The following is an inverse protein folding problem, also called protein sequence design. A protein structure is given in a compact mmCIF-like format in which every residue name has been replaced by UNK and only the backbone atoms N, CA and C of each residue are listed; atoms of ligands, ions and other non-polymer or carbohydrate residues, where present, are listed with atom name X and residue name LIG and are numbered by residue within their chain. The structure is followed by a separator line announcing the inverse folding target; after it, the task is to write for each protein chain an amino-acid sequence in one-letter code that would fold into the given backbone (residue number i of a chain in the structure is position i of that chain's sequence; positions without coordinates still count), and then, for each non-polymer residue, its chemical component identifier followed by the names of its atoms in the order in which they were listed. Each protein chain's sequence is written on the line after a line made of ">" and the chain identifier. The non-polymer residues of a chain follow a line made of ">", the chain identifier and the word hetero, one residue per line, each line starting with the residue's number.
data_IF_914273627951
#
_entry.id   IF_914273627951
#
_cell.length_a   1.000
_cell.length_b   1.000
_cell.length_c   1.000
_cell.angle_alpha   90.00
_cell.angle_beta   90.00
_cell.angle_gamma   90.00
#
_symmetry.space_group_name_H-M   'P 1'
#
loop_
_entity.id
_entity.type
_entity.pdbx_description
1 polymer ?
#
# COMPACT_ATOMS: atom_id res chain seq x y z
N UNK A 1 19.67 4.74 30.28
CA UNK A 1 18.43 5.26 31.02
C UNK A 1 17.14 5.65 30.22
N UNK A 2 16.39 5.16 30.26
CA UNK A 2 15.27 5.39 29.12
C UNK A 2 14.60 6.46 29.18
N UNK A 3 14.63 7.32 28.09
CA UNK A 3 14.36 8.57 27.67
C UNK A 3 12.85 8.64 27.74
N UNK A 4 11.87 9.73 29.09
CA UNK A 4 10.46 9.75 28.83
C UNK A 4 9.90 10.83 28.33
N UNK A 5 10.36 11.43 27.24
CA UNK A 5 10.30 12.44 26.31
C UNK A 5 9.60 13.56 27.26
N UNK A 6 9.28 13.81 28.60
CA UNK A 6 8.17 14.54 29.54
C UNK A 6 6.91 14.19 29.57
N UNK A 7 6.71 12.40 29.44
CA UNK A 7 5.21 12.46 29.52
C UNK A 7 5.63 11.45 30.66
N UNK A 8 4.22 11.02 32.05
CA UNK A 8 4.47 10.01 32.58
C UNK A 8 3.34 8.75 32.26
N UNK A 9 2.29 9.33 30.97
CA UNK A 9 1.50 8.57 30.33
C UNK A 9 2.22 8.24 29.29
N UNK A 10 2.53 6.96 29.50
CA UNK A 10 3.35 5.96 28.51
C UNK A 10 2.73 5.94 27.00
N UNK A 11 1.69 6.21 26.82
CA UNK A 11 0.89 6.29 24.94
C UNK A 11 1.01 7.57 24.75
N UNK A 12 1.46 8.41 25.38
CA UNK A 12 2.16 10.01 25.11
C UNK A 12 3.69 10.00 24.74
N UNK A 13 4.02 9.15 25.43
CA UNK A 13 5.75 8.86 25.50
C UNK A 13 6.22 8.50 24.57
N UNK A 14 5.14 7.03 23.75
CA UNK A 14 5.37 6.73 22.67
C UNK A 14 5.08 7.34 21.61
N UNK A 15 4.19 8.44 21.78
CA UNK A 15 4.62 9.39 20.33
C UNK A 15 5.40 10.56 20.59
N UNK A 16 5.76 10.83 21.29
CA UNK A 16 6.62 11.68 21.09
C UNK A 16 8.27 10.80 21.06
N UNK A 17 8.30 9.62 21.56
CA UNK A 17 9.59 8.96 20.83
C UNK A 17 9.22 9.22 18.88
N UNK A 18 8.32 8.39 18.67
CA UNK A 18 8.13 8.45 17.02
C UNK A 18 8.30 9.79 16.66
N UNK A 19 7.75 10.95 17.38
CA UNK A 19 7.98 12.12 16.69
C UNK A 19 9.14 12.65 16.30
N UNK A 20 10.12 12.45 17.68
CA UNK A 20 11.92 12.67 17.85
C UNK A 20 12.59 11.92 16.67
N UNK A 21 12.11 10.56 15.94
CA UNK A 21 12.82 9.76 15.61
C UNK A 21 12.58 9.51 13.90
N UNK A 22 10.88 10.04 13.72
CA UNK A 22 10.39 9.98 12.09
C UNK A 22 10.05 10.83 11.86
N UNK A 23 10.13 11.54 10.60
CA UNK A 23 9.63 12.00 9.51
C UNK A 23 8.12 12.32 8.98
N UNK A 24 7.46 11.30 8.47
CA UNK A 24 6.38 10.59 8.21
C UNK A 24 5.17 11.08 9.22
N UNK A 25 4.35 12.04 9.38
CA UNK A 25 3.19 12.31 10.41
C UNK A 25 2.12 10.97 9.97
N UNK A 26 1.62 10.47 8.88
CA UNK A 26 1.03 9.34 8.90
C UNK A 26 1.86 8.14 9.52
N UNK A 27 3.05 8.02 9.63
CA UNK A 27 3.28 7.09 9.88
C UNK A 27 3.85 6.90 11.45
N UNK A 28 3.88 8.61 11.85
CA UNK A 28 3.86 8.43 13.37
C UNK A 28 2.24 8.20 14.13
N UNK A 29 1.28 8.76 13.43
CA UNK A 29 0.35 8.31 13.90
C UNK A 29 -0.19 7.08 13.83
N UNK A 30 0.15 5.89 12.80
CA UNK A 30 -0.21 4.70 12.61
C UNK A 30 0.49 3.69 13.57
N UNK A 31 1.86 3.85 13.78
CA UNK A 31 2.82 3.57 14.88
C UNK A 31 1.74 3.93 16.21
N UNK A 32 2.13 5.06 16.55
CA UNK A 32 1.58 5.98 17.46
C UNK A 32 0.07 4.58 18.22
N UNK A 33 -0.93 4.70 17.20
CA UNK A 33 -2.03 3.86 17.24
C UNK A 33 -1.95 2.19 17.43
N UNK A 34 -0.85 1.87 17.08
CA UNK A 34 -0.44 0.71 17.38
C UNK A 34 -0.10 0.60 18.74
N UNK A 35 1.41 1.23 19.45
CA UNK A 35 1.93 1.25 20.42
C UNK A 35 0.37 1.70 21.40
N UNK A 36 -0.65 2.48 21.64
CA UNK A 36 -1.96 2.40 22.67
C UNK A 36 -2.24 1.16 22.67
N UNK A 37 -2.31 0.37 21.27
CA UNK A 37 -2.73 -0.94 21.59
C UNK A 37 -2.08 -1.95 22.61
N UNK A 38 -0.40 -1.75 22.94
CA UNK A 38 0.41 -2.49 23.83
C UNK A 38 0.26 -2.18 24.97
N UNK A 39 -0.28 -0.48 25.41
CA UNK A 39 -0.23 -0.06 26.62
C UNK A 39 -1.73 -0.35 27.20
N UNK A 40 -2.67 -0.76 26.11
CA UNK A 40 -4.02 -0.86 26.66
C UNK A 40 -3.86 -2.61 27.03
N UNK A 41 -3.08 -3.08 26.57
CA UNK A 41 -2.76 -4.93 26.50
C UNK A 41 -1.93 -4.78 27.98
N UNK A 42 -1.16 -3.85 28.23
CA UNK A 42 -0.54 -3.95 29.37
C UNK A 42 -1.38 -3.55 31.14
N UNK A 43 -1.92 -2.66 30.49
CA UNK A 43 -3.10 -2.32 31.37
C UNK A 43 -4.36 -3.14 32.00
N UNK A 44 -4.73 -3.69 31.16
CA UNK A 44 -5.35 -5.19 30.99
C UNK A 44 -4.57 -6.20 32.06
N UNK A 45 -3.72 -6.78 31.49
CA UNK A 45 -3.13 -7.56 32.17
C UNK A 45 -2.14 -7.47 33.48
N UNK A 46 -1.55 -6.47 33.95
CA UNK A 46 -0.52 -5.58 34.59
C UNK A 46 -0.99 -4.70 35.67
N UNK A 47 -2.41 -4.19 35.36
CA UNK A 47 -2.68 -2.78 35.92
C UNK A 47 -1.97 -1.27 35.11
N UNK A 48 -1.34 -0.66 36.37
CA UNK A 48 -0.33 0.36 35.36
C UNK A 48 1.44 -0.04 35.39
N UNK A 49 1.02 0.31 34.20
CA UNK A 49 3.05 0.26 33.77
C UNK A 49 3.61 1.30 33.98
N UNK A 50 4.66 2.15 34.26
CA UNK A 50 5.13 2.75 34.03
C UNK A 50 6.67 2.54 32.74
N UNK A 51 6.82 3.57 31.89
CA UNK A 51 7.92 2.96 30.78
C UNK A 51 8.56 2.48 31.38
N UNK A 52 9.69 2.79 32.44
CA UNK A 52 10.72 2.08 32.97
C UNK A 52 10.62 0.62 33.64
N UNK A 53 9.39 0.60 33.58
CA UNK A 53 9.10 -1.09 34.25
C UNK A 53 9.02 -1.89 33.24
N UNK A 54 8.62 -1.00 31.61
CA UNK A 54 8.57 -1.64 30.46
C UNK A 54 9.81 -2.76 30.08
N UNK A 55 9.97 -4.21 30.28
CA UNK A 55 10.93 -4.99 30.13
C UNK A 55 10.70 -5.87 28.64
N UNK A 56 11.44 -6.77 28.32
CA UNK A 56 11.38 -7.48 27.02
C UNK A 56 10.30 -8.91 27.22
N UNK A 57 10.15 -9.05 28.26
CA UNK A 57 9.31 -10.03 28.96
C UNK A 57 8.01 -9.66 28.66
N UNK A 58 7.85 -8.26 28.72
CA UNK A 58 6.43 -7.66 28.57
C UNK A 58 5.93 -7.52 27.27
N UNK A 59 7.38 -7.21 26.25
CA UNK A 59 7.04 -7.23 24.65
C UNK A 59 6.94 -8.86 24.37
N UNK A 60 7.47 -9.70 25.35
CA UNK A 60 7.33 -11.30 24.66
C UNK A 60 5.90 -11.76 24.69
N UNK A 61 5.25 -11.48 25.95
CA UNK A 61 3.87 -11.55 26.68
C UNK A 61 2.97 -11.37 25.62
N UNK A 62 3.09 -9.76 24.80
CA UNK A 62 2.46 -9.05 24.15
C UNK A 62 2.42 -9.77 22.45
N UNK A 63 3.96 -10.31 22.11
CA UNK A 63 3.82 -11.23 21.20
C UNK A 63 3.08 -12.53 21.05
N UNK A 64 2.56 -13.18 22.19
CA UNK A 64 2.14 -14.36 22.73
C UNK A 64 0.72 -13.91 22.66
N UNK A 65 0.02 -12.87 23.05
CA UNK A 65 -1.08 -12.38 22.72
C UNK A 65 -1.73 -12.42 21.23
N UNK A 66 -0.54 -11.89 20.80
CA UNK A 66 -0.64 -11.08 19.23
C UNK A 66 -0.70 -12.50 18.36
N UNK A 67 -0.40 -13.87 18.92
CA UNK A 67 -0.43 -14.78 18.08
C UNK A 67 -1.60 -15.77 18.75
N UNK A 68 -2.14 -15.82 19.73
CA UNK A 68 -3.51 -16.32 20.29
C UNK A 68 -4.30 -15.52 19.14
N UNK A 69 -4.66 -14.32 19.16
CA UNK A 69 -5.38 -13.19 18.08
C UNK A 69 -5.51 -14.05 16.90
N UNK A 70 -4.17 -14.10 16.36
CA UNK A 70 -4.27 -15.00 14.88
C UNK A 70 -5.03 -16.39 14.83
N UNK A 71 -4.29 -17.26 15.79
CA UNK A 71 -5.26 -18.55 16.15
C UNK A 71 -6.34 -18.62 15.88
N UNK A 72 -7.04 -17.47 16.52
CA UNK A 72 -8.73 -17.69 16.76
C UNK A 72 -9.03 -16.79 15.51
N UNK A 73 -8.47 -16.54 14.80
CA UNK A 73 -8.68 -15.47 13.91
C UNK A 73 -9.30 -14.13 13.81
N UNK A 74 -9.29 -13.99 14.98
CA UNK A 74 -9.72 -12.72 15.37
C UNK A 74 -8.75 -11.57 14.75
N UNK A 75 -7.59 -11.73 14.32
CA UNK A 75 -6.61 -10.84 13.61
C UNK A 75 -5.90 -11.43 12.39
N UNK A 76 -5.30 -11.08 11.36
CA UNK A 76 -4.33 -11.52 10.51
C UNK A 76 -2.83 -11.33 10.53
N UNK A 77 -2.37 -12.33 10.32
CA UNK A 77 -0.78 -12.08 10.91
C UNK A 77 0.19 -11.53 9.93
N UNK A 78 -0.45 -10.42 9.30
CA UNK A 78 0.22 -9.02 8.44
C UNK A 78 -0.11 -7.72 9.71
N UNK A 79 -1.55 -7.68 10.62
CA UNK A 79 -1.79 -7.03 11.35
C UNK A 79 -1.10 -7.42 13.13
N UNK A 80 -0.90 -8.40 13.27
CA UNK A 80 0.12 -8.68 13.78
C UNK A 80 1.52 -8.57 14.62
N UNK A 81 2.24 -8.62 13.38
CA UNK A 81 3.24 -8.30 12.92
C UNK A 81 3.13 -7.15 13.13
N UNK A 82 2.76 -6.53 12.03
CA UNK A 82 2.62 -4.88 12.62
C UNK A 82 2.78 -3.81 13.54
N UNK A 83 1.66 -4.86 14.68
CA UNK A 83 1.62 -4.59 15.49
C UNK A 83 2.56 -4.18 17.25
N UNK A 84 3.15 -5.70 16.71
CA UNK A 84 4.52 -6.08 17.30
C UNK A 84 5.81 -5.25 16.81
N UNK A 85 5.96 -4.85 15.58
CA UNK A 85 7.44 -3.93 14.90
C UNK A 85 6.91 -2.77 15.60
N UNK A 86 5.98 -2.15 15.88
CA UNK A 86 5.25 -1.06 16.29
C UNK A 86 6.49 -0.62 17.58
N UNK A 87 5.87 -1.49 18.77
CA UNK A 87 6.14 -1.74 20.17
C UNK A 87 7.94 -1.57 20.04
N UNK A 88 8.49 -2.50 18.87
CA UNK A 88 10.08 -3.03 19.06
C UNK A 88 10.75 -1.76 18.86
N UNK A 89 9.90 -1.04 17.85
CA UNK A 89 10.55 0.67 17.19
C UNK A 89 10.63 1.13 18.86
N UNK A 90 9.35 1.54 18.97
CA UNK A 90 9.05 2.46 20.06
C UNK A 90 9.64 2.56 21.37
N UNK A 91 9.95 0.75 21.97
CA UNK A 91 11.17 0.63 22.73
C UNK A 91 12.38 0.74 22.57
N UNK A 92 12.95 0.62 21.01
CA UNK A 92 13.87 0.90 20.71
C UNK A 92 14.89 2.52 20.55
N UNK A 93 13.38 3.10 20.51
CA UNK A 93 13.78 4.58 20.38
C UNK A 93 13.74 4.80 22.28
N UNK A 94 13.43 4.88 22.82
CA UNK A 94 13.13 4.82 24.44
C UNK A 94 13.98 4.66 24.91
N UNK A 95 15.10 3.57 24.41
CA UNK A 95 15.70 2.71 25.32
C UNK A 95 17.57 3.01 24.79
N UNK A 96 16.99 3.52 23.53
CA UNK A 96 18.46 3.59 22.47
C UNK A 96 19.12 2.34 22.45
N UNK A 97 18.75 1.71 22.45
CA UNK A 97 19.19 -0.34 22.25
C UNK A 97 17.84 -0.97 22.02
N UNK A 98 18.61 -2.14 21.51
CA UNK A 98 17.54 -3.34 21.07
C UNK A 98 17.19 -4.22 22.34
N UNK A 99 17.07 -3.95 23.27
CA UNK A 99 17.40 -5.08 23.91
C UNK A 99 15.97 -5.93 24.42
N UNK A 100 14.94 -4.92 24.28
CA UNK A 100 13.78 -5.26 24.24
C UNK A 100 12.78 -5.72 23.15
N UNK A 101 13.86 -6.01 21.99
CA UNK A 101 13.28 -6.46 20.59
C UNK A 101 12.84 -7.53 20.80
N UNK A 102 11.42 -8.31 20.20
CA UNK A 102 11.21 -9.52 19.80
C UNK A 102 10.21 -9.76 18.79
N UNK A 103 11.29 -10.80 18.00
CA UNK A 103 10.83 -11.12 16.61
C UNK A 103 9.71 -11.79 16.38
N UNK A 104 8.79 -11.49 15.85
CA UNK A 104 7.25 -11.55 15.62
C UNK A 104 7.24 -13.20 14.82
N UNK A 105 8.27 -13.85 14.46
CA UNK A 105 8.02 -14.98 13.59
C UNK A 105 8.55 -15.97 14.18
N UNK A 106 9.85 -15.57 15.05
CA UNK A 106 10.76 -16.70 15.30
C UNK A 106 10.41 -16.91 16.96
N UNK A 107 10.16 -15.63 17.61
CA UNK A 107 10.28 -15.92 19.12
C UNK A 107 8.43 -15.42 19.28
N UNK A 108 8.29 -14.77 18.84
CA UNK A 108 6.84 -14.56 19.23
C UNK A 108 5.70 -15.61 18.56
N UNK A 109 6.19 -16.07 17.43
CA UNK A 109 5.18 -17.53 16.81
C UNK A 109 4.27 -17.04 16.19
N UNK A 110 3.97 -15.75 15.39
CA UNK A 110 2.92 -15.18 14.67
C UNK A 110 3.64 -15.83 13.36
N UNK A 111 2.48 -16.48 12.56
CA UNK A 111 2.05 -16.87 11.48
C UNK A 111 3.20 -15.82 10.19
N UNK A 112 3.84 -16.59 9.16
CA UNK A 112 4.67 -15.71 8.30
C UNK A 112 3.10 -14.87 7.71
N UNK A 113 3.41 -13.72 7.49
CA UNK A 113 2.70 -13.02 6.51
C UNK A 113 2.71 -13.57 4.99
N UNK A 114 1.74 -13.85 4.52
CA UNK A 114 1.78 -13.96 2.76
C UNK A 114 1.77 -12.76 1.91
N UNK A 115 2.07 -12.17 0.86
CA UNK A 115 2.38 -11.07 0.09
C UNK A 115 2.28 -11.67 -1.06
N UNK A 116 1.21 -12.78 -1.55
CA UNK A 116 0.99 -12.95 -2.65
C UNK A 116 -0.43 -13.15 -2.65
N UNK A 117 -1.22 -12.19 -3.91
CA UNK A 117 -2.41 -12.29 -4.08
C UNK A 117 -3.03 -13.85 -4.25
N UNK A 118 -3.56 -14.05 -3.72
CA UNK A 118 -4.75 -15.33 -3.58
C UNK A 118 -6.13 -15.32 -4.73
N UNK A 119 -6.97 -14.20 -4.47
CA UNK A 119 -7.90 -13.62 -4.79
C UNK A 119 -7.85 -12.37 -6.09
N UNK A 120 -8.53 -12.12 -7.25
CA UNK A 120 -8.37 -10.95 -7.62
C UNK A 120 -9.10 -9.61 -7.05
N UNK A 121 -8.20 -8.65 -6.96
CA UNK A 121 -8.83 -7.51 -6.23
C UNK A 121 -9.13 -5.92 -7.03
N UNK A 122 -8.93 -6.57 -8.37
CA UNK A 122 -9.04 -5.52 -9.60
C UNK A 122 -10.68 -4.98 -9.38
N UNK A 123 -10.89 -3.70 -9.71
CA UNK A 123 -12.12 -3.02 -10.02
C UNK A 123 -12.39 -3.59 -11.62
N UNK A 124 -13.72 -4.29 -11.76
CA UNK A 124 -14.18 -4.86 -12.96
C UNK A 124 -14.43 -3.59 -13.53
N UNK A 125 -14.89 -3.97 -15.09
CA UNK A 125 -15.60 -3.23 -15.97
C UNK A 125 -16.44 -2.29 -15.46
N UNK A 126 -17.63 -3.33 -15.23
CA UNK A 126 -18.98 -2.61 -15.06
C UNK A 126 -18.76 -1.99 -13.42
N UNK A 127 -18.04 -2.43 -12.36
CA UNK A 127 -18.03 -1.59 -10.62
C UNK A 127 -17.06 -0.78 -11.73
N UNK A 128 -16.41 0.12 -12.43
CA UNK A 128 -16.06 1.14 -12.93
C UNK A 128 -16.68 2.16 -13.36
N UNK A 129 -17.60 1.79 -14.61
CA UNK A 129 -18.36 2.53 -15.13
C UNK A 129 -19.68 2.97 -13.90
N UNK A 130 -19.99 1.84 -13.49
CA UNK A 130 -21.05 2.45 -12.17
C UNK A 130 -20.59 3.33 -11.19
N UNK A 131 -18.98 3.43 -11.07
CA UNK A 131 -18.64 4.53 -10.30
C UNK A 131 -18.69 5.19 -10.21
N UNK A 132 -18.26 5.69 -11.90
CA UNK A 132 -18.18 6.76 -12.72
C UNK A 132 -19.38 7.60 -13.07
N UNK A 133 -20.88 7.27 -12.60
CA UNK A 133 -21.93 8.04 -12.43
C UNK A 133 -22.44 8.09 -11.24
N UNK A 134 -21.31 7.73 -10.24
CA UNK A 134 -22.15 8.05 -9.13
C UNK A 134 -21.05 8.66 -7.93
N UNK A 135 -20.23 8.87 -8.61
CA UNK A 135 -18.99 10.06 -7.87
C UNK A 135 -19.11 11.05 -8.45
N UNK A 136 -18.13 12.05 -7.39
CA UNK A 136 -18.02 13.26 -7.81
C UNK A 136 -16.75 13.64 -8.92
N UNK A 137 -16.78 14.64 -9.66
CA UNK A 137 -16.26 14.67 -11.10
C UNK A 137 -14.36 14.33 -10.95
N UNK A 138 -14.32 15.21 -9.78
CA UNK A 138 -12.57 14.92 -9.47
C UNK A 138 -11.95 13.38 -8.73
N UNK A 139 -12.85 12.97 -8.38
CA UNK A 139 -12.84 11.35 -7.64
C UNK A 139 -13.07 10.07 -8.93
N UNK A 140 -13.66 10.59 -9.92
CA UNK A 140 -14.60 10.05 -10.74
C UNK A 140 -12.93 9.98 -12.18
N UNK A 141 -12.75 11.25 -12.26
CA UNK A 141 -11.40 11.97 -12.93
C UNK A 141 -10.22 10.76 -12.09
N UNK A 142 -10.09 11.08 -10.63
CA UNK A 142 -8.74 9.89 -10.29
C UNK A 142 -8.55 8.86 -10.29
N UNK A 143 -10.24 8.21 -10.20
CA UNK A 143 -10.39 6.54 -10.46
C UNK A 143 -10.04 6.53 -12.05
N UNK A 144 -10.06 7.04 -13.17
CA UNK A 144 -9.58 6.85 -14.49
C UNK A 144 -8.00 7.22 -14.25
N UNK A 145 -7.38 7.84 -14.03
CA UNK A 145 -5.98 7.90 -13.55
C UNK A 145 -5.41 6.65 -13.28
N UNK A 146 -5.69 6.54 -11.84
CA UNK A 146 -5.25 4.92 -10.71
C UNK A 146 -5.57 3.91 -12.12
N UNK A 147 -6.69 3.64 -12.48
CA UNK A 147 -6.66 2.69 -13.59
C UNK A 147 -5.96 2.11 -14.67
N UNK A 148 -5.75 3.57 -15.54
CA UNK A 148 -5.26 3.60 -16.73
C UNK A 148 -3.40 3.78 -16.51
N UNK A 149 -3.02 4.44 -15.37
CA UNK A 149 -1.63 5.15 -15.32
C UNK A 149 -0.84 4.69 -13.79
N UNK A 150 -2.04 3.58 -13.46
CA UNK A 150 -1.56 2.99 -12.15
C UNK A 150 -0.55 3.68 -11.16
N UNK A 151 -1.53 4.96 -10.66
CA UNK A 151 -0.86 5.87 -9.75
C UNK A 151 -2.05 5.54 -8.18
N UNK A 152 -1.11 5.96 -7.47
CA UNK A 152 -1.70 6.09 -6.21
C UNK A 152 -3.04 6.71 -5.77
N UNK A 153 -3.78 6.79 -5.15
CA UNK A 153 -4.84 7.87 -4.32
C UNK A 153 -4.13 9.02 -3.91
N UNK A 154 -2.97 8.93 -3.47
CA UNK A 154 -1.90 10.45 -3.19
C UNK A 154 -1.50 10.96 -4.44
N UNK A 155 -0.70 10.31 -5.34
CA UNK A 155 -0.45 10.78 -6.47
C UNK A 155 -1.61 11.03 -7.76
N UNK A 156 -2.80 10.28 -7.36
CA UNK A 156 -3.64 11.08 -8.60
C UNK A 156 -4.41 12.08 -7.78
N UNK A 157 -5.00 12.21 -6.51
CA UNK A 157 -4.84 13.59 -6.01
C UNK A 157 -3.99 14.52 -6.10
N UNK A 158 -3.23 14.38 -6.24
CA UNK A 158 -1.78 15.29 -6.24
C UNK A 158 -1.42 15.52 -7.44
N UNK A 159 -1.95 14.86 -8.59
CA UNK A 159 -1.41 14.92 -10.18
C UNK A 159 -1.58 16.30 -10.61
N UNK A 160 -0.89 17.24 -11.14
CA UNK A 160 -0.81 18.20 -11.66
C UNK A 160 -1.55 18.05 -13.50
N UNK A 161 -2.30 17.30 -13.56
CA UNK A 161 -3.22 16.32 -14.60
C UNK A 161 -3.09 17.31 -15.85
N UNK A 162 -3.73 19.13 -16.19
CA UNK A 162 -2.78 19.78 -17.14
C UNK A 162 -1.47 19.79 -17.51
N UNK A 163 -0.19 19.66 -16.47
CA UNK A 163 1.27 19.58 -17.19
C UNK A 163 1.22 17.94 -17.67
N UNK A 164 0.90 17.08 -16.76
CA UNK A 164 1.21 15.75 -17.49
C UNK A 164 0.40 15.51 -18.95
N UNK A 165 -0.75 15.91 -18.66
CA UNK A 165 -1.61 15.91 -20.39
C UNK A 165 -0.36 16.37 -21.44
N UNK A 166 0.43 17.79 -21.16
CA UNK A 166 1.27 18.47 -21.86
C UNK A 166 2.28 17.91 -22.22
N UNK A 167 2.93 16.95 -21.09
CA UNK A 167 4.26 15.84 -20.90
C UNK A 167 3.59 14.59 -21.83
N UNK A 168 2.75 13.99 -21.58
CA UNK A 168 1.72 12.61 -22.47
C UNK A 168 2.14 13.49 -23.65
N UNK A 169 1.81 14.57 -24.05
CA UNK A 169 1.33 15.02 -25.96
C UNK A 169 3.16 15.20 -26.50
N UNK A 170 3.90 16.17 -25.45
CA UNK A 170 5.45 15.95 -26.54
C UNK A 170 6.54 14.49 -25.85
N UNK A 171 6.15 13.63 -25.22
CA UNK A 171 7.62 13.04 -24.26
C UNK A 171 6.50 11.11 -24.86
N UNK A 172 5.58 11.47 -24.97
CA UNK A 172 4.90 10.14 -24.60
C UNK A 172 4.71 9.43 -23.23
N UNK A 173 5.20 10.31 -22.05
CA UNK A 173 5.44 9.85 -21.07
C UNK A 173 4.94 10.98 -19.87
N UNK A 174 4.40 10.98 -18.74
CA UNK A 174 4.59 11.38 -17.20
C UNK A 174 5.17 11.19 -16.29
N UNK A 175 5.44 12.54 -15.66
CA UNK A 175 6.05 12.16 -14.26
C UNK A 175 5.36 12.23 -13.18
N UNK A 176 5.52 11.36 -12.07
CA UNK A 176 5.35 11.37 -10.71
C UNK A 176 6.12 11.07 -9.83
N UNK A 177 5.62 12.29 -9.06
CA UNK A 177 6.85 13.36 -8.60
C UNK A 177 5.89 13.00 -7.15
N UNK A 178 4.66 14.25 -7.01
CA UNK A 178 4.07 14.37 -6.01
C UNK A 178 3.16 13.19 -5.19
N UNK A 179 3.03 12.90 -4.26
CA UNK A 179 2.45 11.72 -3.70
C UNK A 179 2.67 10.39 -3.38
N UNK A 180 4.13 10.50 -4.29
CA UNK A 180 4.91 9.23 -3.80
C UNK A 180 5.29 8.72 -2.87
N UNK A 181 4.71 7.68 -2.35
CA UNK A 181 5.64 6.47 -1.19
C UNK A 181 6.68 6.53 -1.19
N UNK A 182 7.32 7.55 0.00
CA UNK A 182 9.16 7.63 0.25
C UNK A 182 10.03 8.61 -0.93
N UNK A 183 9.05 9.17 -1.38
CA UNK A 183 10.17 10.27 -2.54
C UNK A 183 10.71 9.47 -3.88
N UNK A 184 9.67 8.83 -4.11
CA UNK A 184 10.41 7.54 -5.07
C UNK A 184 9.89 8.05 -6.74
N UNK A 185 10.12 9.09 -7.13
CA UNK A 185 9.94 9.82 -8.31
C UNK A 185 9.73 8.83 -9.26
N UNK A 186 8.77 8.64 -10.42
CA UNK A 186 9.11 7.72 -11.61
C UNK A 186 8.68 8.33 -12.66
N UNK A 187 8.77 7.93 -13.60
CA UNK A 187 8.10 8.08 -15.40
C UNK A 187 7.02 7.15 -15.62
N UNK A 188 5.71 7.03 -15.53
CA UNK A 188 5.19 6.25 -16.46
C UNK A 188 4.93 6.67 -18.15
N UNK A 189 5.37 5.65 -18.70
CA UNK A 189 4.51 5.85 -20.35
C UNK A 189 3.33 6.11 -20.33
N UNK A 190 2.97 6.75 -21.90
CA UNK A 190 1.91 6.64 -22.50
C UNK A 190 1.51 5.50 -23.24
N UNK A 191 1.40 4.45 -23.30
CA UNK A 191 1.36 3.80 -24.57
C UNK A 191 -0.09 3.45 -25.08
N UNK A 192 -1.01 3.62 -25.32
CA UNK A 192 -2.22 3.56 -25.64
C UNK A 192 -3.26 4.92 -25.50
N UNK A 193 -4.59 4.89 -26.15
CA UNK A 193 -5.13 6.13 -26.00
C UNK A 193 -6.20 6.30 -25.01
N UNK A 194 -6.23 5.08 -24.09
CA UNK A 194 -7.10 4.84 -22.66
C UNK A 194 -6.44 6.30 -22.06
N UNK A 195 -4.93 5.57 -21.57
CA UNK A 195 -3.76 6.90 -20.99
C UNK A 195 -4.23 8.00 -21.14
N UNK A 196 -4.35 8.59 -22.59
CA UNK A 196 -4.23 9.88 -23.06
C UNK A 196 -5.66 10.83 -22.36
N UNK A 197 -6.52 9.63 -23.15
CA UNK A 197 -7.98 10.21 -22.38
C UNK A 197 -8.24 10.22 -21.12
N UNK A 198 -7.62 9.43 -20.16
CA UNK A 198 -8.08 9.63 -18.75
C UNK A 198 -7.39 11.12 -18.47
N UNK A 199 -5.94 11.43 -18.59
CA UNK A 199 -5.19 12.38 -18.88
C UNK A 199 -6.05 14.14 -19.08
N UNK A 200 -6.82 14.00 -20.56
CA UNK A 200 -7.88 15.01 -21.09
C UNK A 200 -9.03 15.39 -19.89
N UNK A 201 -9.35 14.18 -19.57
CA UNK A 201 -10.73 14.07 -19.11
C UNK A 201 -10.09 14.97 -17.51
N UNK A 202 -9.08 14.17 -16.98
CA UNK A 202 -8.32 14.44 -15.68
C UNK A 202 -8.33 16.48 -15.65
N UNK A 203 -7.55 16.67 -17.38
CA UNK A 203 -7.09 17.89 -17.37
C UNK A 203 -8.21 18.82 -17.11
N UNK A 204 -9.41 18.58 -17.78
CA UNK A 204 -10.88 19.35 -17.75
C UNK A 204 -11.45 19.36 -16.80
N UNK A 205 -11.44 18.79 -15.83
CA UNK A 205 -11.76 18.85 -14.28
C UNK A 205 -10.85 19.51 -12.98
N UNK A 206 -9.78 19.43 -13.58
CA UNK A 206 -8.77 19.74 -12.64
C UNK A 206 -9.21 21.40 -12.51
N UNK A 207 -9.28 22.04 -11.02
CA UNK A 207 -9.10 23.39 -10.57
C UNK A 207 -7.53 23.77 -10.02
N UNK A 208 -6.56 24.43 -10.50
CA UNK A 208 -6.11 24.83 -10.13
C UNK A 208 -4.43 24.07 -9.87
N UNK A 209 -3.83 23.67 -9.23
CA UNK A 209 -2.54 22.89 -9.13
C UNK A 209 -2.43 21.12 -9.45
N UNK A 210 -3.46 20.74 -8.49
CA UNK A 210 -4.29 19.39 -8.45
C UNK A 210 -5.63 18.79 -8.75
N UNK A 211 -5.86 17.92 -8.21
CA UNK A 211 -7.61 17.39 -8.55
C UNK A 211 -8.51 17.44 -6.66
N UNK A 212 -7.48 18.01 -6.01
CA UNK A 212 -8.04 18.68 -4.86
C UNK A 212 -8.37 19.71 -4.84
N UNK A 213 -9.86 20.30 -4.62
CA UNK A 213 -10.31 21.30 -4.99
C UNK A 213 -10.10 21.98 -3.97
N UNK A 214 -9.97 23.64 -3.99
CA UNK A 214 -9.15 25.01 -4.07
C UNK A 214 -9.70 25.27 -2.17
N UNK A 215 -10.78 24.66 -2.04
CA UNK A 215 -11.61 24.82 -1.03
C UNK A 215 -11.27 23.68 0.83
N UNK A 216 -10.81 23.00 -0.18
CA UNK A 216 -10.42 22.21 0.83
C UNK A 216 -8.77 21.31 1.15
N UNK A 217 -8.38 21.33 2.31
CA UNK A 217 -7.60 20.82 2.33
C UNK A 217 -6.96 18.90 2.04
N UNK A 218 -5.69 18.44 1.82
CA UNK A 218 -5.40 17.29 1.44
C UNK A 218 -6.43 16.30 2.08
N UNK A 219 -6.34 16.41 3.85
CA UNK A 219 -6.95 15.65 4.32
C UNK A 219 -8.27 15.80 4.27
N UNK A 220 -9.11 16.69 3.99
CA UNK A 220 -10.72 16.87 3.68
C UNK A 220 -10.83 16.25 2.69
N UNK A 221 -10.35 16.34 1.64
CA UNK A 221 -10.39 15.62 0.08
C UNK A 221 -9.90 14.00 0.58
N UNK A 222 -9.12 13.95 0.77
CA UNK A 222 -9.12 12.48 1.38
C UNK A 222 -10.21 11.66 1.98
N UNK A 223 -10.26 12.23 3.52
CA UNK A 223 -11.75 11.64 4.44
C UNK A 223 -12.79 11.55 3.23
N UNK A 224 -13.41 13.16 2.39
CA UNK A 224 -14.36 12.65 1.79
C UNK A 224 -14.13 12.11 0.16
N UNK A 225 -13.09 12.08 -0.12
CA UNK A 225 -12.95 10.62 -0.93
C UNK A 225 -13.21 9.02 -1.04
N UNK A 226 -12.98 8.89 0.54
CA UNK A 226 -12.87 7.72 1.23
C UNK A 226 -14.42 7.05 0.98
N UNK A 227 -15.31 8.37 1.86
CA UNK A 227 -16.88 8.45 1.68
C UNK A 227 -17.37 7.85 0.64
N UNK A 228 -17.06 9.11 -0.43
CA UNK A 228 -17.56 8.65 -1.58
C UNK A 228 -17.18 7.01 -2.29
N UNK A 229 -16.30 7.11 -2.35
CA UNK A 229 -15.67 5.65 -3.28
C UNK A 229 -16.61 4.58 -1.91
N UNK A 230 -16.80 4.18 -1.18
CA UNK A 230 -17.74 3.18 -0.58
C UNK A 230 -18.60 3.45 -0.88
N UNK A 231 -19.38 4.61 -0.62
CA UNK A 231 -20.98 5.16 -1.02
C UNK A 231 -20.93 4.11 -2.40
N UNK A 232 -19.98 4.61 -3.48
CA UNK A 232 -20.22 3.55 -4.66
C UNK A 232 -19.48 2.38 -5.09
N UNK A 233 -19.29 1.75 -3.75
CA UNK A 233 -19.01 0.25 -3.67
C UNK A 233 -17.40 -0.11 -4.11
N UNK A 234 -16.55 0.62 -4.41
CA UNK A 234 -15.39 0.87 -4.88
C UNK A 234 -14.22 0.81 -3.77
N UNK A 235 -12.82 0.49 -4.25
CA UNK A 235 -11.47 0.64 -3.08
C UNK A 235 -10.13 0.87 -4.30
N UNK A 236 -9.88 2.50 -3.84
CA UNK A 236 -8.70 3.48 -4.84
C UNK A 236 -8.44 2.02 -5.79
N UNK A 237 -7.36 1.37 -4.40
CA UNK A 237 -7.00 0.76 -4.83
C UNK A 237 -6.62 -1.14 -5.43
N UNK A 238 -7.91 -1.32 -5.69
CA UNK A 238 -8.47 -2.32 -6.89
C UNK A 238 -8.22 -1.86 -7.98
N UNK A 239 -8.08 -0.37 -8.38
CA UNK A 239 -7.59 0.33 -9.64
C UNK A 239 -6.27 -0.16 -10.28
N UNK A 240 -5.50 -0.24 -9.55
CA UNK A 240 -4.17 -0.37 -9.63
C UNK A 240 -3.65 -1.78 -10.05
N UNK A 241 -4.38 -2.74 -8.86
CA UNK A 241 -4.89 -4.50 -9.50
C UNK A 241 -5.20 -4.16 -10.56
N UNK A 242 -6.13 -3.57 -11.17
CA UNK A 242 -6.78 -3.82 -12.49
C UNK A 242 -5.73 -3.44 -13.58
N UNK A 243 -4.72 -2.34 -13.33
CA UNK A 243 -3.71 -1.72 -14.32
C UNK A 243 -2.39 -2.70 -14.16
N UNK A 244 -2.52 -2.84 -13.09
CA UNK A 244 -1.03 -4.31 -13.24
C UNK A 244 -1.25 -5.61 -13.69
N UNK A 245 -2.76 -5.92 -13.92
CA UNK A 245 -3.36 -7.24 -14.07
C UNK A 245 -2.98 -7.07 -15.75
N UNK A 246 -4.00 -5.80 -15.90
CA UNK A 246 -3.85 -5.36 -17.74
C UNK A 246 -2.59 -5.64 -18.29
N UNK A 247 -1.44 -4.56 -17.61
CA UNK A 247 -0.02 -4.20 -18.34
C UNK A 247 0.64 -5.66 -18.10
N UNK A 248 0.39 -6.46 -17.37
CA UNK A 248 1.20 -7.85 -17.49
C UNK A 248 1.07 -8.53 -18.71
N UNK A 249 -0.94 -8.80 -19.14
CA UNK A 249 -0.85 -8.89 -20.20
C UNK A 249 -0.62 -8.58 -21.58
N UNK A 250 -0.49 -7.34 -21.54
CA UNK A 250 -0.39 -6.60 -23.33
C UNK A 250 1.35 -6.56 -23.10
N UNK A 251 1.86 -7.23 -21.77
CA UNK A 251 3.74 -7.46 -22.31
C UNK A 251 3.28 -9.45 -22.20
N UNK A 252 2.74 -9.94 -21.61
CA UNK A 252 3.00 -11.60 -21.96
C UNK A 252 2.65 -12.04 -23.19
N UNK A 253 0.90 -11.35 -23.41
CA UNK A 253 0.31 -12.01 -23.92
C UNK A 253 -0.86 -13.08 -23.21
N UNK A 254 -0.60 -13.08 -22.19
CA UNK A 254 -1.63 -14.28 -21.42
C UNK A 254 -1.89 -13.27 -19.90
N UNK A 255 -2.75 -14.15 -19.22
CA UNK A 255 -3.31 -13.46 -17.90
C UNK A 255 -2.57 -13.70 -17.11
N UNK A 256 -2.11 -13.10 -15.40
CA UNK A 256 -1.48 -13.10 -14.80
C UNK A 256 -1.58 -15.03 -13.60
N UNK A 257 -0.83 -15.23 -12.79
CA UNK A 257 -1.66 -16.28 -12.09
C UNK A 257 -2.87 -15.82 -10.82
N UNK A 258 -3.10 -14.97 -10.55
CA UNK A 258 -4.66 -14.51 -9.79
C UNK A 258 -5.83 -14.42 -10.68
N UNK A 259 -5.60 -14.30 -12.04
CA UNK A 259 -6.24 -14.01 -13.11
C UNK A 259 -6.03 -15.08 -13.89
N UNK A 260 -5.57 -16.05 -14.02
CA UNK A 260 -5.68 -17.09 -14.79
C UNK A 260 -6.11 -18.89 -13.84
N UNK A 261 -6.53 -18.02 -12.46
CA UNK A 261 -6.06 -19.38 -11.71
C UNK A 261 -5.10 -20.09 -11.47
N UNK A 262 -3.78 -19.63 -12.36
CA UNK A 262 -2.86 -21.08 -12.23
C UNK A 262 -1.66 -21.07 -11.07
N UNK A 263 -1.24 -21.79 -10.37
CA UNK A 263 -0.32 -21.36 -9.21
C UNK A 263 0.83 -20.93 -9.70
N UNK A 264 1.68 -19.66 -9.30
CA UNK A 264 2.75 -18.60 -9.41
C UNK A 264 3.74 -19.85 -9.83
N UNK A 265 5.05 -19.92 -10.37
CA UNK A 265 6.30 -20.24 -10.24
C UNK A 265 5.96 -21.51 -11.82
N UNK A 266 6.78 -22.43 -11.41
CA UNK A 266 6.83 -23.32 -12.56
C UNK A 266 5.28 -24.12 -13.55
N UNK A 267 4.29 -24.03 -12.24
CA UNK A 267 2.89 -24.06 -12.97
C UNK A 267 2.52 -23.26 -14.03
N UNK A 268 2.91 -21.50 -13.44
CA UNK A 268 2.40 -20.78 -14.48
C UNK A 268 3.43 -20.40 -15.66
N UNK A 269 4.56 -20.92 -15.52
CA UNK A 269 5.63 -20.94 -16.89
C UNK A 269 5.19 -21.52 -17.19
N UNK A 270 4.90 -23.36 -17.24
CA UNK A 270 4.16 -24.08 -18.21
C UNK A 270 2.88 -23.75 -18.61
N UNK A 271 2.09 -22.85 -17.90
CA UNK A 271 0.43 -22.77 -18.41
C UNK A 271 1.16 -21.47 -19.73
N UNK A 272 2.15 -20.75 -19.35
CA UNK A 272 2.09 -19.70 -20.47
C UNK A 272 3.13 -20.31 -21.31
N UNK A 273 3.96 -20.89 -21.63
CA UNK A 273 4.64 -21.66 -22.58
C UNK A 273 3.86 -22.35 -23.34
N UNK A 274 2.57 -22.96 -22.61
CA UNK A 274 1.36 -23.73 -23.95
C UNK A 274 0.81 -22.95 -23.97
N UNK A 275 0.23 -21.95 -23.51
CA UNK A 275 -0.92 -21.08 -23.84
C UNK A 275 -0.36 -20.27 -25.00
N UNK A 276 1.19 -19.87 -24.98
CA UNK A 276 1.67 -18.75 -25.65
C UNK A 276 2.11 -19.74 -26.74
N UNK A 277 2.51 -21.01 -27.43
CA UNK A 277 3.35 -21.56 -27.88
C UNK A 277 4.68 -21.41 -28.13
N UNK A 278 5.46 -20.95 -26.79
CA UNK A 278 6.74 -21.11 -26.56
C UNK A 278 7.59 -21.81 -25.70
N UNK A 279 8.76 -21.74 -25.44
CA UNK A 279 9.82 -22.93 -24.66
C UNK A 279 9.53 -22.50 -23.45
N UNK A 280 10.03 -22.85 -22.04
CA UNK A 280 9.78 -22.84 -20.87
C UNK A 280 10.64 -21.39 -20.69
N UNK A 281 11.35 -21.97 -21.18
CA UNK A 281 12.44 -20.42 -21.10
C UNK A 281 12.28 -19.28 -20.97
N UNK A 282 11.55 -19.13 -22.66
CA UNK A 282 11.06 -18.25 -22.86
C UNK A 282 9.84 -17.29 -22.23
N UNK A 283 8.82 -18.17 -21.87
CA UNK A 283 7.60 -18.08 -21.20
C UNK A 283 8.36 -17.23 -19.75
N UNK A 284 9.28 -17.98 -19.26
CA UNK A 284 10.07 -17.68 -17.81
C UNK A 284 10.56 -15.91 -17.88
N UNK A 285 11.21 -15.89 -19.50
CA UNK A 285 12.04 -14.44 -19.55
C UNK A 285 10.54 -13.49 -19.97
N UNK A 286 10.03 -13.83 -20.56
CA UNK A 286 8.60 -13.03 -20.71
C UNK A 286 7.81 -12.98 -18.79
N UNK A 287 7.33 -13.72 -18.36
CA UNK A 287 6.92 -13.38 -17.22
C UNK A 287 7.98 -12.46 -16.13
N UNK A 288 9.11 -12.82 -16.33
CA UNK A 288 9.98 -12.01 -15.30
C UNK A 288 10.39 -10.26 -15.97
N UNK A 289 9.94 -9.94 -17.20
CA UNK A 289 10.27 -8.74 -17.70
C UNK A 289 9.05 -8.38 -17.52
N UNK A 290 7.65 -8.60 -17.67
CA UNK A 290 6.47 -7.96 -17.28
C UNK A 290 6.30 -7.73 -15.60
N UNK A 291 6.57 -8.25 -15.13
CA UNK A 291 6.76 -8.33 -13.13
C UNK A 291 7.70 -6.81 -13.17
N UNK A 292 9.00 -6.93 -13.81
CA UNK A 292 10.05 -5.55 -13.44
C UNK A 292 9.09 -4.38 -14.05
N UNK A 293 8.77 -4.69 -15.20
CA UNK A 293 8.44 -3.32 -15.55
C UNK A 293 7.07 -2.93 -14.96
N UNK A 294 5.94 -3.36 -14.82
CA UNK A 294 4.82 -3.41 -13.62
C UNK A 294 5.54 -3.02 -12.42
N UNK A 295 6.17 -3.43 -12.15
CA UNK A 295 6.97 -3.17 -10.93
C UNK A 295 7.76 -1.75 -10.58
N UNK A 296 8.22 -1.73 -11.43
CA UNK A 296 8.90 -0.19 -12.00
C UNK A 296 7.65 0.71 -12.44
N UNK A 297 6.45 0.56 -13.00
CA UNK A 297 5.42 1.72 -13.31
C UNK A 297 4.22 1.75 -12.21
N UNK A 298 4.78 0.93 -10.97
CA UNK A 298 3.90 1.39 -10.22
C UNK A 298 4.58 1.96 -8.69
N UNK A 299 5.79 2.22 -8.97
CA UNK A 299 6.61 2.82 -7.97
C UNK A 299 7.46 1.98 -7.20
N UNK A 300 7.59 0.75 -7.37
CA UNK A 300 8.30 0.00 -6.71
C UNK A 300 9.52 -0.41 -6.80
N UNK A 301 10.65 -0.54 -6.32
CA UNK A 301 11.72 -1.03 -6.48
C UNK A 301 12.41 -2.81 -6.13
N UNK A 302 11.21 -3.56 -5.86
CA UNK A 302 11.32 -4.84 -5.73
C UNK A 302 10.41 -5.38 -6.35
N UNK A 303 10.59 -6.95 -7.40
CA UNK A 303 9.90 -7.53 -7.79
C UNK A 303 9.09 -8.51 -6.84
N UNK A 304 9.05 -8.34 -6.03
CA UNK A 304 8.51 -9.16 -4.85
C UNK A 304 7.38 -8.50 -4.53
N UNK A 305 6.64 -7.15 -5.13
CA UNK A 305 6.07 -6.12 -4.57
C UNK A 305 4.58 -6.69 -5.81
N UNK A 306 4.82 -6.97 -6.77
CA UNK A 306 4.23 -7.12 -7.73
C UNK A 306 2.93 -8.58 -7.62
N UNK A 307 3.77 -9.58 -6.43
CA UNK A 307 2.65 -10.77 -6.21
C UNK A 307 1.90 -9.76 -5.85
N UNK A 308 1.85 -9.31 -5.12
CA UNK A 308 0.23 -8.56 -4.17
C UNK A 308 -1.09 -8.03 -5.27
N UNK A 309 -0.10 -8.12 -6.59
CA UNK A 309 -1.24 -7.14 -7.50
C UNK A 309 -1.37 -8.39 -8.89
N UNK A 310 -0.90 -9.70 -8.88
CA UNK A 310 -0.69 -10.76 -10.05
C UNK A 310 -0.95 -12.03 -9.42
N UNK A 311 0.06 -12.06 -8.25
CA UNK A 311 -0.27 -13.62 -7.79
C UNK A 311 1.29 -14.01 -7.73
#
# INVERSE_FOLDING_TARGET
>A
MANNFGSRDIRKSGKFALTSAMLSFSSIATMAYRWRRFCDFLEQEIGYASLHEIDRSMVQRYGVHLYEQCQSGAMSPATAQNYLSAVNRVMEIIRGDRYCYVSAVHEALIPRRHSIAETNKAISDSEHENALQELPQPIAAMICLQRELGLRFEESAKLHAILALRQAQSDAEIEVVDGTKGGLDRIVPITNERQMQALRDAAQVQRGRSMIPAEMSYRQFREFAYIEARRAGIRFHGERHWYAQRRYREIVGADCPVVSGVSRGNAHIAYLSDKLGVSVDEASKRDRRAREKVSRELGHSRFSITNNYLG
#
